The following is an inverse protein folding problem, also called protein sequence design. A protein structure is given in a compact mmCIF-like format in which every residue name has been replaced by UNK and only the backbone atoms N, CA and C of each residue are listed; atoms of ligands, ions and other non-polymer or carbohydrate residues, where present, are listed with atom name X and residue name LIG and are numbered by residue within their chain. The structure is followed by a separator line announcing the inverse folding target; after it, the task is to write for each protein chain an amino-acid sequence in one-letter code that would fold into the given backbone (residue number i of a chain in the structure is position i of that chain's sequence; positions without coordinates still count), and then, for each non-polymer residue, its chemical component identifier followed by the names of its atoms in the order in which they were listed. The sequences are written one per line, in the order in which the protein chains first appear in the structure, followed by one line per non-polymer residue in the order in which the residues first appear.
data_IF_813224191215
#
_entry.id   IF_813224191215
#
_cell.length_a   1.000
_cell.length_b   1.000
_cell.length_c   1.000
_cell.angle_alpha   90.00
_cell.angle_beta   90.00
_cell.angle_gamma   90.00
#
_symmetry.space_group_name_H-M   'P 1'
#
loop_
_entity.id
_entity.type
_entity.pdbx_description
1 polymer ?
#
# COMPACT_ATOMS: atom_id res chain seq x y z
N UNK A 1 15.92 -7.88 -15.56
CA UNK A 1 16.58 -7.76 -14.05
C UNK A 1 15.90 -9.01 -13.38
N UNK A 2 16.75 -10.14 -13.58
CA UNK A 2 16.84 -11.33 -12.50
C UNK A 2 16.84 -10.35 -10.80
N UNK A 3 15.06 -11.17 -10.28
CA UNK A 3 15.24 -10.80 -8.73
C UNK A 3 15.06 -11.94 -8.20
N UNK A 4 15.02 -11.84 -6.88
CA UNK A 4 14.45 -13.17 -6.00
C UNK A 4 14.04 -12.33 -4.92
N UNK A 5 12.72 -13.08 -4.41
CA UNK A 5 12.17 -12.51 -2.78
C UNK A 5 12.54 -13.44 -2.14
N UNK A 6 13.39 -13.03 -0.75
CA UNK A 6 13.67 -13.46 0.64
C UNK A 6 12.35 -13.68 1.67
N UNK A 7 11.03 -14.36 1.32
CA UNK A 7 9.62 -13.79 2.32
C UNK A 7 10.00 -14.55 3.46
N UNK A 8 9.84 -14.45 4.99
CA UNK A 8 9.64 -14.95 6.07
C UNK A 8 8.56 -16.31 5.77
N UNK A 9 9.24 -17.71 5.64
CA UNK A 9 8.42 -18.93 5.43
C UNK A 9 7.42 -18.85 6.47
N UNK A 10 7.11 -18.10 7.81
CA UNK A 10 6.70 -18.22 8.54
C UNK A 10 5.13 -17.25 8.58
N UNK A 11 5.38 -16.33 7.74
CA UNK A 11 4.56 -15.03 7.52
C UNK A 11 3.11 -15.87 6.25
N UNK A 12 2.18 -15.66 7.33
CA UNK A 12 0.66 -16.18 7.02
C UNK A 12 -0.34 -14.92 7.36
N UNK A 13 -0.71 -13.94 6.45
CA UNK A 13 -1.95 -13.32 6.23
C UNK A 13 -2.99 -13.71 7.22
N UNK A 14 -3.49 -13.03 8.28
CA UNK A 14 -4.36 -13.17 9.23
C UNK A 14 -5.97 -13.37 8.20
N UNK A 15 -6.89 -14.38 8.59
CA UNK A 15 -7.68 -14.44 7.27
C UNK A 15 -9.24 -13.22 7.87
N UNK A 16 -9.34 -12.88 8.68
CA UNK A 16 -10.41 -11.55 9.28
C UNK A 16 -9.86 -10.73 10.09
N UNK A 17 -9.84 -9.84 10.06
CA UNK A 17 -9.85 -8.99 11.72
C UNK A 17 -11.10 -7.87 11.54
N UNK A 18 -12.08 -7.96 12.70
CA UNK A 18 -12.87 -6.58 13.14
C UNK A 18 -12.33 -5.23 13.29
N UNK A 19 -12.24 -4.20 13.23
CA UNK A 19 -11.30 -3.50 13.49
C UNK A 19 -13.04 -2.70 14.15
N UNK A 20 -12.68 -2.44 15.62
CA UNK A 20 -13.64 -1.87 16.29
C UNK A 20 -13.21 -0.39 17.37
N UNK A 21 -11.41 -0.45 16.93
CA UNK A 21 -10.93 0.73 17.28
C UNK A 21 -11.61 1.77 16.64
N UNK A 22 -11.58 3.02 17.01
CA UNK A 22 -11.90 4.44 16.21
C UNK A 22 -10.45 4.70 15.70
N UNK A 23 -9.58 5.04 16.41
CA UNK A 23 -8.45 5.02 15.63
C UNK A 23 -8.19 4.42 14.73
N UNK A 24 -8.12 3.23 14.46
CA UNK A 24 -7.97 2.37 13.16
C UNK A 24 -9.26 2.65 12.07
N UNK A 25 -10.20 2.81 12.40
CA UNK A 25 -11.41 3.01 11.74
C UNK A 25 -11.14 4.12 10.98
N UNK A 26 -10.74 5.53 11.47
CA UNK A 26 -9.72 6.72 10.77
C UNK A 26 -8.70 6.54 10.11
N UNK A 27 -7.87 5.49 10.41
CA UNK A 27 -6.65 5.06 9.70
C UNK A 27 -7.62 4.63 8.26
N UNK A 28 -8.26 3.74 7.79
CA UNK A 28 -9.16 3.31 6.96
C UNK A 28 -9.23 4.04 5.76
N UNK A 29 -10.06 5.05 6.81
CA UNK A 29 -11.44 5.87 6.23
C UNK A 29 -10.15 6.89 5.43
N UNK A 30 -8.82 7.27 5.87
CA UNK A 30 -7.58 8.13 5.19
C UNK A 30 -7.49 8.18 4.18
N UNK A 31 -7.55 9.07 3.00
CA UNK A 31 -7.45 8.92 1.69
C UNK A 31 -5.79 8.95 1.02
N UNK A 32 -5.16 8.49 2.46
CA UNK A 32 -3.61 8.48 2.11
C UNK A 32 -3.15 7.17 2.24
N UNK A 33 -4.14 6.57 3.17
CA UNK A 33 -3.94 5.17 3.81
C UNK A 33 -4.17 3.67 3.35
N UNK A 34 -5.88 4.45 2.79
CA UNK A 34 -7.16 3.73 2.00
C UNK A 34 -5.77 2.77 0.47
N UNK A 35 -5.61 3.86 -0.04
CA UNK A 35 -4.50 3.48 -1.81
C UNK A 35 -3.34 2.29 -1.18
N UNK A 36 -2.62 2.67 0.02
CA UNK A 36 -1.78 1.64 0.17
C UNK A 36 -2.56 0.19 0.76
N UNK A 37 -3.27 0.45 1.54
CA UNK A 37 -3.78 -0.71 1.88
C UNK A 37 -4.61 -1.67 1.07
N UNK A 38 -4.73 -0.87 0.00
CA UNK A 38 -5.61 -2.04 -1.05
C UNK A 38 -4.67 -2.30 -2.42
N UNK A 39 -3.38 -1.75 -2.14
CA UNK A 39 -2.43 -2.58 -2.97
C UNK A 39 -2.07 -3.53 -2.86
N UNK A 40 -1.98 -3.89 -1.38
CA UNK A 40 -1.74 -4.81 -0.03
C UNK A 40 -2.72 -6.07 -0.25
N UNK A 41 -3.35 -5.52 -0.95
CA UNK A 41 -4.65 -7.05 -0.71
C UNK A 41 -4.28 -7.98 -1.25
N UNK A 42 -4.35 -8.04 -2.47
CA UNK A 42 -3.54 -9.00 -3.16
C UNK A 42 -2.36 -9.98 -2.92
N UNK A 43 -1.65 -9.08 -1.72
CA UNK A 43 -0.67 -10.27 -1.73
C UNK A 43 0.80 -9.17 -1.58
N UNK A 44 2.03 -9.61 -0.97
CA UNK A 44 2.93 -8.22 -0.41
C UNK A 44 3.58 -7.88 -1.64
N UNK A 45 4.35 -6.83 -1.35
CA UNK A 45 4.85 -6.02 -2.61
C UNK A 45 5.74 -5.04 -1.76
N UNK A 46 6.69 -4.68 -2.93
CA UNK A 46 7.80 -3.46 -2.46
C UNK A 46 7.15 -1.78 -2.32
N UNK A 47 7.68 -1.31 -1.88
CA UNK A 47 7.28 0.31 -2.02
C UNK A 47 7.21 0.70 -3.23
N UNK A 48 7.85 0.77 -4.77
CA UNK A 48 7.68 0.60 -5.85
C UNK A 48 6.33 0.53 -6.19
N UNK A 49 5.96 -1.06 -5.82
CA UNK A 49 5.15 -1.73 -6.50
C UNK A 49 3.76 -0.91 -6.04
N UNK A 50 4.01 -0.50 -4.51
CA UNK A 50 3.01 0.27 -3.95
C UNK A 50 2.91 1.71 -4.55
N UNK A 51 3.92 2.34 -4.52
CA UNK A 51 3.81 3.94 -5.45
C UNK A 51 3.00 3.76 -6.86
N UNK A 52 3.49 2.74 -7.21
CA UNK A 52 3.08 2.43 -8.94
C UNK A 52 1.43 1.91 -8.60
N UNK A 53 0.40 1.29 -7.90
CA UNK A 53 -0.39 1.01 -7.46
C UNK A 53 -1.79 2.54 -7.13
N UNK A 54 -0.81 3.16 -5.96
CA UNK A 54 -1.28 4.13 -5.06
C UNK A 54 -1.74 5.32 -5.93
N UNK A 55 -0.62 5.70 -7.35
CA UNK A 55 -1.33 6.13 -8.20
C UNK A 55 -1.86 5.97 -9.31
N UNK A 56 -2.47 4.55 -9.22
CA UNK A 56 -3.49 4.05 -10.65
C UNK A 56 -5.14 4.58 -9.84
N UNK A 57 -4.50 4.13 -8.38
CA UNK A 57 -5.86 4.37 -7.35
C UNK A 57 -6.69 6.08 -7.35
N UNK A 58 -5.50 6.43 -7.47
CA UNK A 58 -6.05 8.23 -7.33
C UNK A 58 -6.44 8.61 -9.06
N UNK A 59 -6.32 7.92 -10.37
CA UNK A 59 -7.04 7.88 -11.55
C UNK A 59 -8.01 7.23 -11.28
N UNK A 60 -8.60 6.09 -10.77
CA UNK A 60 -9.51 5.22 -10.49
C UNK A 60 -10.61 6.02 -9.61
N UNK A 61 -10.38 7.18 -8.65
CA UNK A 61 -10.99 7.79 -7.56
C UNK A 61 -11.66 8.83 -8.26
N UNK A 62 -10.74 9.95 -9.55
CA UNK A 62 -10.90 11.39 -10.18
C UNK A 62 -12.08 10.95 -10.84
N UNK A 63 -11.76 9.84 -12.12
CA UNK A 63 -12.73 8.64 -13.06
C UNK A 63 -13.80 8.52 -12.22
N UNK A 64 -14.29 7.99 -11.01
CA UNK A 64 -15.12 7.78 -10.80
C UNK A 64 -16.21 8.90 -9.71
N UNK A 65 -15.48 10.45 -9.58
CA UNK A 65 -15.79 11.64 -9.19
C UNK A 65 -16.43 12.25 -10.79
N UNK A 66 -16.51 11.46 -11.79
CA UNK A 66 -16.76 12.31 -13.01
C UNK A 66 -15.78 13.00 -13.68
N UNK A 67 -14.67 13.15 -13.09
CA UNK A 67 -13.81 13.74 -13.83
C UNK A 67 -12.78 12.66 -15.50
N UNK A 68 -13.26 13.50 -16.24
CA UNK A 68 -13.24 12.47 -17.53
C UNK A 68 -11.76 13.54 -18.00
N UNK A 69 -11.62 14.68 -17.99
CA UNK A 69 -10.75 15.69 -18.53
C UNK A 69 -9.27 15.18 -18.16
N UNK A 70 -8.36 14.88 -19.45
CA UNK A 70 -7.08 14.29 -19.05
C UNK A 70 -5.85 14.96 -18.52
N UNK A 71 -6.25 16.30 -18.60
CA UNK A 71 -5.20 17.29 -18.12
C UNK A 71 -5.25 17.55 -17.00
N UNK A 72 -6.74 17.91 -16.34
CA UNK A 72 -7.15 17.82 -14.93
C UNK A 72 -6.66 16.53 -14.18
N UNK A 73 -6.63 15.26 -14.54
CA UNK A 73 -6.51 14.00 -14.02
C UNK A 73 -5.43 14.06 -13.73
N UNK A 74 -4.33 14.18 -14.89
CA UNK A 74 -2.47 14.73 -14.98
C UNK A 74 -2.51 15.74 -13.38
N UNK A 75 -2.86 16.81 -13.73
CA UNK A 75 -2.80 17.68 -12.66
C UNK A 75 -3.12 17.40 -10.99
N UNK A 76 -4.10 16.72 -10.92
CA UNK A 76 -4.74 16.32 -9.80
C UNK A 76 -3.54 15.37 -9.27
N UNK A 77 -3.30 14.03 -10.09
CA UNK A 77 -2.57 13.24 -9.81
C UNK A 77 -1.19 13.60 -9.27
N UNK A 78 -0.53 14.53 -10.28
CA UNK A 78 0.25 15.18 -9.76
C UNK A 78 0.57 15.87 -8.50
N UNK A 79 -0.62 16.46 -7.86
CA UNK A 79 -0.94 17.02 -6.62
C UNK A 79 -0.84 15.96 -5.62
N UNK A 80 -1.41 14.84 -5.92
CA UNK A 80 -1.62 14.07 -4.92
C UNK A 80 -0.47 12.42 -5.19
N UNK A 81 -0.30 12.20 -5.68
CA UNK A 81 1.29 11.48 -5.65
C UNK A 81 1.92 11.59 -4.63
N UNK A 82 2.75 10.48 -3.83
CA UNK A 82 3.26 10.36 -3.12
C UNK A 82 4.52 9.64 -3.59
N UNK A 83 5.96 9.81 -3.25
CA UNK A 83 6.97 9.71 -3.07
C UNK A 83 7.43 8.07 -2.42
N UNK A 84 8.22 7.55 -3.03
CA UNK A 84 8.54 6.51 -2.46
C UNK A 84 8.80 6.84 -0.47
N UNK A 85 10.09 8.07 -0.77
CA UNK A 85 9.99 8.69 1.10
C UNK A 85 9.10 9.00 1.97
N UNK A 86 7.74 9.28 1.55
CA UNK A 86 6.48 9.51 1.83
C UNK A 86 5.51 8.35 2.23
N UNK A 87 5.92 7.44 0.93
CA UNK A 87 4.72 6.61 1.32
C UNK A 87 5.51 5.31 2.81
N UNK A 88 6.87 5.01 2.44
CA UNK A 88 7.65 4.69 3.44
C UNK A 88 6.95 5.12 5.04
N UNK A 89 7.34 6.07 4.91
CA UNK A 89 6.30 6.97 6.28
C UNK A 89 5.30 6.33 6.64
N UNK A 90 4.70 6.29 5.54
CA UNK A 90 3.10 5.90 5.84
C UNK A 90 2.86 4.34 5.91
N UNK A 91 4.05 3.93 5.69
CA UNK A 91 3.92 2.21 5.60
C UNK A 91 4.21 2.09 7.07
N UNK A 92 5.00 3.23 7.81
CA UNK A 92 5.91 2.67 9.38
C UNK A 92 4.93 2.69 10.35
N UNK A 93 3.98 4.21 9.74
CA UNK A 93 2.44 4.37 10.64
C UNK A 93 1.68 3.25 10.66
N UNK A 94 1.28 2.58 9.36
CA UNK A 94 0.29 1.03 9.15
C UNK A 94 1.07 -0.03 10.49
N UNK A 95 2.38 -0.01 10.07
CA UNK A 95 3.25 -1.00 10.80
C UNK A 95 2.96 -0.74 12.18
N UNK A 96 2.99 0.29 12.68
CA UNK A 96 2.80 0.39 13.82
C UNK A 96 1.40 0.78 14.47
N UNK A 97 0.56 0.94 13.38
CA UNK A 97 -0.65 0.17 14.02
C UNK A 97 -1.49 -0.94 13.26
N UNK A 98 -0.47 -2.14 13.31
CA UNK A 98 -0.70 -3.67 13.24
C UNK A 98 -1.61 -3.10 11.62
N UNK A 99 -1.57 -2.84 10.76
CA UNK A 99 -2.26 -3.15 9.42
C UNK A 99 -1.15 -3.49 8.72
N UNK A 100 0.12 -3.32 8.73
CA UNK A 100 1.16 -3.75 7.84
C UNK A 100 2.07 -4.62 8.42
N UNK A 101 3.07 -5.08 7.89
CA UNK A 101 4.27 -6.10 8.59
C UNK A 101 5.09 -6.27 7.36
N UNK A 102 6.51 -6.02 7.95
CA UNK A 102 7.59 -6.11 6.71
C UNK A 102 7.73 -8.13 6.48
N UNK A 103 7.17 -8.52 5.43
CA UNK A 103 7.46 -9.79 5.42
C UNK A 103 9.18 -10.14 4.46
N UNK A 104 9.92 -9.52 4.48
CA UNK A 104 10.87 -9.90 3.22
C UNK A 104 11.28 -8.84 2.77
N UNK A 105 12.39 -9.27 2.28
CA UNK A 105 13.14 -8.49 0.87
C UNK A 105 13.38 -9.12 -0.56
N UNK A 106 13.57 -8.19 -1.52
CA UNK A 106 13.43 -8.41 -2.94
C UNK A 106 14.67 -8.42 -3.26
N UNK A 107 15.52 -9.18 -3.57
CA UNK A 107 17.25 -9.03 -4.04
C UNK A 107 17.27 -8.73 -5.20
N UNK A 108 18.11 -7.68 -6.04
CA UNK A 108 18.20 -7.80 -7.21
C UNK A 108 19.15 -8.63 -7.85
N UNK A 109 19.59 -9.40 -8.28
CA UNK A 109 20.63 -10.27 -8.38
C UNK A 109 21.90 -9.30 -9.32
N UNK A 110 21.85 -8.38 -10.36
CA UNK A 110 22.58 -8.21 -11.09
C UNK A 110 22.86 -6.55 -10.06
N UNK A 111 22.53 -6.24 -8.83
CA UNK A 111 22.58 -4.85 -8.56
C UNK A 111 22.74 -5.12 -7.10
N UNK A 112 23.55 -4.86 -6.09
CA UNK A 112 23.56 -5.12 -4.56
C UNK A 112 22.66 -3.78 -4.17
N UNK A 113 21.83 -3.84 -4.23
CA UNK A 113 20.24 -3.25 -3.91
C UNK A 113 19.12 -4.21 -3.97
N UNK A 114 18.81 -4.12 -2.14
CA UNK A 114 17.65 -4.73 -1.52
C UNK A 114 16.50 -3.56 -1.33
N UNK A 115 14.94 -4.52 -1.62
CA UNK A 115 14.34 -3.71 -1.25
C UNK A 115 13.49 -4.14 -0.71
N UNK A 116 12.51 -3.77 0.65
CA UNK A 116 11.68 -4.47 1.70
C UNK A 116 10.27 -4.46 0.75
N UNK A 117 9.82 -6.00 1.66
CA UNK A 117 8.50 -5.99 0.93
C UNK A 117 7.74 -6.19 2.14
N UNK A 118 6.29 -5.34 2.04
CA UNK A 118 5.16 -5.52 3.09
C UNK A 118 4.29 -6.55 2.44
N UNK A 119 3.48 -6.70 3.53
CA UNK A 119 2.09 -7.15 3.22
C UNK A 119 1.14 -6.67 4.20
N UNK A 120 -0.01 -6.87 4.02
CA UNK A 120 -1.17 -6.71 5.50
C UNK A 120 -1.37 -7.61 6.45
N UNK A 121 -1.51 -7.23 7.28
CA UNK A 121 -1.55 -8.37 8.48
C UNK A 121 -2.86 -9.38 8.49
N UNK A 122 -4.06 -8.39 7.67
CA UNK A 122 -5.36 -8.92 7.66
C UNK A 122 -5.82 -8.74 6.62
N UNK A 123 -7.00 -9.38 6.27
CA UNK A 123 -8.54 -8.72 5.43
C UNK A 123 -8.95 -8.31 6.90
N UNK A 124 -9.48 -6.85 6.37
CA UNK A 124 -10.16 -6.19 6.94
C UNK A 124 -11.69 -5.88 6.26
N UNK A 125 -12.47 -6.27 7.40
CA UNK A 125 -13.71 -5.71 7.52
C UNK A 125 -14.68 -5.07 8.13
N UNK A 126 -15.35 -4.03 7.81
CA UNK A 126 -15.83 -3.13 8.70
C UNK A 126 -17.34 -4.02 9.29
N UNK A 127 -17.49 -3.64 10.13
CA UNK A 127 -18.89 -3.73 11.10
C UNK A 127 -19.49 -2.55 11.41
N UNK A 128 -20.57 -2.29 11.14
CA UNK A 128 -21.40 -1.06 11.48
C UNK A 128 -21.72 -1.19 12.87
#
# INVERSE_FOLDING_TARGET
MKTQDLIDPNFKQKPVVLIKEEAKMQIMANPIYFPILMSLRDGYKTIKEIEEEYNKFIVKDLKKQGIKDRKKIKEMVDKKKRSDKSLYRYIQHLIDADFVVLVGKRIAMEKSMTEKIFARTAKFFFVD
#
